data_IF_874351690641
#
_entry.id   IF_874351690641
#
_cell.length_a   1.000
_cell.length_b   1.000
_cell.length_c   1.000
_cell.angle_alpha   90.00
_cell.angle_beta   90.00
_cell.angle_gamma   90.00
#
_symmetry.space_group_name_H-M   'P 1'
#
loop_
_entity.id
_entity.type
_entity.pdbx_description
1 polymer ?
#
# COMPACT_ATOMS: atom_id res chain seq x y z
N UNK A 1 20.03 -2.32 3.51
CA UNK A 1 20.47 -3.80 2.56
C UNK A 1 19.30 -4.57 2.90
N UNK A 2 18.86 -5.46 2.16
CA UNK A 2 17.80 -6.53 2.16
C UNK A 2 18.66 -7.95 1.76
N UNK A 3 17.79 -8.92 3.06
CA UNK A 3 18.59 -10.20 2.58
C UNK A 3 17.65 -11.09 2.17
N UNK A 4 17.69 -11.80 1.89
CA UNK A 4 17.28 -13.33 1.10
C UNK A 4 17.32 -14.38 1.42
N UNK A 5 16.44 -15.22 2.35
CA UNK A 5 17.25 -16.64 2.81
C UNK A 5 15.63 -17.45 1.49
N UNK A 6 16.67 -18.79 1.83
CA UNK A 6 16.07 -20.08 1.20
C UNK A 6 15.33 -20.91 2.35
N UNK A 7 14.16 -21.14 2.76
CA UNK A 7 13.17 -21.72 3.69
C UNK A 7 13.74 -22.86 3.76
N UNK A 8 13.62 -23.89 2.47
CA UNK A 8 14.57 -24.81 2.23
C UNK A 8 15.81 -25.23 2.69
N UNK A 9 16.60 -24.75 2.78
CA UNK A 9 17.80 -25.23 3.17
C UNK A 9 18.07 -25.50 4.43
N UNK A 10 18.80 -26.13 5.31
CA UNK A 10 19.40 -26.77 6.18
C UNK A 10 19.49 -25.51 7.25
N UNK A 11 19.47 -25.83 8.34
CA UNK A 11 19.51 -24.16 9.55
C UNK A 11 20.97 -24.76 9.93
N UNK A 12 21.53 -23.30 9.63
CA UNK A 12 23.35 -23.87 10.61
C UNK A 12 22.86 -24.21 11.98
N UNK A 13 24.38 -24.54 12.69
CA UNK A 13 24.14 -24.94 13.89
C UNK A 13 23.43 -24.27 14.95
N UNK A 14 23.69 -23.27 14.98
CA UNK A 14 22.89 -22.45 15.86
C UNK A 14 21.19 -22.18 15.50
N UNK A 15 20.54 -22.82 14.42
CA UNK A 15 19.12 -22.61 13.84
C UNK A 15 18.96 -21.24 12.95
N UNK A 16 19.63 -20.91 12.67
CA UNK A 16 19.63 -20.03 11.72
C UNK A 16 19.73 -20.54 10.11
N UNK A 17 18.66 -20.06 9.24
CA UNK A 17 18.85 -20.54 7.63
C UNK A 17 19.74 -19.32 6.83
N UNK A 18 20.72 -20.30 6.17
CA UNK A 18 21.75 -19.36 5.61
C UNK A 18 21.10 -18.19 4.92
N UNK A 19 21.82 -16.93 4.62
CA UNK A 19 21.32 -16.00 3.64
C UNK A 19 22.11 -16.70 2.22
N UNK A 20 20.86 -16.35 1.47
CA UNK A 20 21.03 -17.10 0.32
C UNK A 20 21.78 -16.22 -0.67
N UNK A 21 21.21 -15.38 -0.60
CA UNK A 21 21.82 -13.53 -0.74
C UNK A 21 21.57 -12.28 -0.61
N UNK A 22 22.56 -11.60 -0.14
CA UNK A 22 21.93 -9.93 0.39
C UNK A 22 22.09 -9.40 -1.14
N UNK A 23 21.50 -8.14 -1.03
CA UNK A 23 21.30 -7.17 -2.00
C UNK A 23 21.47 -5.94 -1.67
N UNK A 24 22.70 -5.30 -1.49
CA UNK A 24 23.56 -3.93 -1.31
C UNK A 24 23.42 -2.94 -2.04
N UNK A 25 23.30 -1.98 -1.60
CA UNK A 25 23.45 -0.79 -2.47
C UNK A 25 22.53 0.64 -2.51
N UNK A 26 21.66 0.52 -1.49
CA UNK A 26 20.71 1.69 -0.82
C UNK A 26 21.87 2.70 -0.19
N UNK A 27 21.66 3.85 0.00
CA UNK A 27 22.51 4.56 0.71
C UNK A 27 21.78 5.15 2.13
N UNK A 28 20.54 4.11 2.24
CA UNK A 28 19.80 4.48 3.50
C UNK A 28 19.42 3.26 4.19
N UNK A 29 17.98 3.36 5.36
CA UNK A 29 17.41 1.78 5.31
C UNK A 29 16.89 1.54 4.23
N UNK A 30 16.42 0.57 4.39
CA UNK A 30 15.47 -0.30 3.53
C UNK A 30 13.87 -0.55 4.50
N UNK A 31 13.18 0.38 4.06
CA UNK A 31 11.83 0.54 4.75
C UNK A 31 10.49 -0.64 4.27
N UNK A 32 10.70 -0.80 3.37
CA UNK A 32 9.61 -1.92 2.21
C UNK A 32 10.38 -2.67 1.06
N UNK A 33 9.96 -3.69 1.04
CA UNK A 33 9.85 -4.73 -0.22
C UNK A 33 8.56 -5.28 -0.72
N UNK A 34 9.05 -5.89 -1.54
CA UNK A 34 7.77 -6.43 -2.63
C UNK A 34 8.45 -7.27 -3.40
N UNK A 35 7.77 -8.81 -3.97
CA UNK A 35 7.90 -9.51 -5.28
C UNK A 35 7.28 -8.66 -5.89
N UNK A 36 7.80 -9.05 -7.46
CA UNK A 36 7.27 -8.65 -8.59
C UNK A 36 6.53 -9.68 -8.93
N UNK A 37 5.17 -9.76 -8.99
CA UNK A 37 4.13 -11.53 -9.00
C UNK A 37 4.16 -12.12 -10.59
N UNK A 38 4.62 -11.76 -11.61
CA UNK A 38 5.11 -12.14 -13.03
C UNK A 38 6.09 -12.20 -12.94
N UNK A 39 7.25 -12.19 -12.24
CA UNK A 39 8.54 -11.88 -12.13
C UNK A 39 9.13 -12.77 -10.89
N UNK A 40 9.34 -14.04 -10.96
CA UNK A 40 9.74 -14.57 -9.08
C UNK A 40 11.05 -14.37 -8.97
N UNK A 41 12.31 -13.19 -10.00
CA UNK A 41 12.89 -13.21 -10.35
C UNK A 41 13.34 -11.68 -9.61
N UNK A 42 12.15 -11.21 -9.60
CA UNK A 42 12.38 -9.18 -9.14
C UNK A 42 11.91 -9.06 -8.05
N UNK A 43 12.46 -8.10 -6.97
CA UNK A 43 12.23 -6.91 -5.98
C UNK A 43 11.98 -5.80 -5.69
N UNK A 44 10.68 -5.01 -5.73
CA UNK A 44 11.25 -3.81 -5.43
C UNK A 44 11.51 -3.64 -3.73
N UNK A 45 12.14 -2.46 -3.35
CA UNK A 45 12.53 -2.11 -2.15
C UNK A 45 12.10 -0.63 -2.43
N UNK A 46 11.63 -0.08 -1.18
CA UNK A 46 11.59 1.29 -0.54
C UNK A 46 13.09 1.65 0.63
N UNK A 47 13.32 2.87 0.52
CA UNK A 47 14.45 3.27 1.21
C UNK A 47 14.24 4.52 1.58
N UNK A 48 14.80 4.99 2.56
CA UNK A 48 15.11 6.77 3.80
C UNK A 48 16.18 7.21 2.25
N UNK A 49 16.57 6.31 1.55
CA UNK A 49 17.65 7.26 0.82
C UNK A 49 16.80 7.87 -0.49
N UNK A 50 15.56 8.18 -0.16
CA UNK A 50 14.20 8.60 -1.26
C UNK A 50 14.09 7.87 -2.18
N UNK A 51 14.59 6.54 -2.48
CA UNK A 51 14.68 6.25 -3.87
C UNK A 51 13.49 4.56 -3.36
N UNK A 52 13.49 4.13 -5.14
CA UNK A 52 13.10 2.44 -4.90
C UNK A 52 13.80 2.33 -5.88
N UNK A 53 14.16 0.59 -5.33
CA UNK A 53 15.39 0.31 -6.35
C UNK A 53 14.39 -1.32 -6.90
N UNK A 54 14.05 -1.42 -8.47
CA UNK A 54 13.98 -2.96 -9.01
C UNK A 54 15.47 -3.51 -8.88
N UNK A 55 15.27 -4.61 -8.29
CA UNK A 55 16.51 -6.14 -8.20
C UNK A 55 16.28 -7.10 -9.01
N UNK A 56 17.05 -7.59 -9.36
CA UNK A 56 17.32 -9.13 -9.94
C UNK A 56 17.58 -10.08 -9.08
N UNK A 57 17.04 -10.90 -8.45
CA UNK A 57 17.47 -11.64 -6.94
C UNK A 57 18.44 -12.86 -8.25
N UNK A 58 18.18 -12.97 -9.01
CA UNK A 58 19.14 -14.34 -9.18
C UNK A 58 20.47 -13.81 -9.39
N UNK A 59 20.78 -12.27 -9.96
CA UNK A 59 22.03 -11.76 -10.28
C UNK A 59 22.37 -11.15 -9.05
N UNK A 60 21.53 -11.01 -8.19
CA UNK A 60 22.25 -9.62 -7.55
C UNK A 60 21.71 -8.37 -7.49
N UNK A 61 21.67 -7.84 -8.97
CA UNK A 61 21.59 -6.45 -9.43
C UNK A 61 21.05 -5.25 -9.08
N UNK A 62 21.14 -4.42 -9.33
CA UNK A 62 20.19 -2.81 -9.13
C UNK A 62 20.04 -3.31 -10.58
N UNK A 63 18.63 -3.36 -11.16
CA UNK A 63 18.32 -3.09 -12.39
C UNK A 63 17.66 -1.85 -12.66
N UNK A 64 17.23 -1.22 -11.68
CA UNK A 64 16.36 0.26 -11.94
C UNK A 64 16.20 1.21 -10.67
N UNK A 65 16.76 1.99 -10.74
CA UNK A 65 16.28 3.31 -9.66
C UNK A 65 15.37 4.15 -9.83
N UNK A 66 14.67 4.40 -8.77
CA UNK A 66 13.46 5.18 -9.52
C UNK A 66 13.32 6.40 -8.15
N UNK A 67 14.14 7.43 -8.76
CA UNK A 67 13.94 8.71 -7.68
C UNK A 67 15.18 8.86 -7.69
N UNK A 68 15.47 9.75 -6.29
CA UNK A 68 17.08 10.41 -6.03
C UNK A 68 17.35 11.60 -6.97
N UNK A 69 18.45 11.63 -7.59
CA UNK A 69 18.38 13.24 -8.56
C UNK A 69 17.76 13.54 -9.38
N UNK A 70 17.02 12.51 -9.57
CA UNK A 70 16.00 12.84 -10.42
C UNK A 70 14.65 14.10 -10.59
N UNK A 71 14.49 15.22 -11.10
CA UNK A 71 13.72 16.25 -10.70
C UNK A 71 12.35 15.84 -10.04
N UNK A 72 11.79 14.29 -10.88
CA UNK A 72 10.51 13.78 -10.20
C UNK A 72 10.68 12.83 -9.10
N UNK A 73 11.81 12.58 -8.40
CA UNK A 73 11.73 11.29 -7.06
C UNK A 73 11.32 12.56 -6.18
N UNK A 74 10.73 11.52 -4.88
CA UNK A 74 10.57 11.74 -4.17
C UNK A 74 11.38 12.51 -2.68
N UNK A 75 11.16 13.80 -2.18
CA UNK A 75 12.11 14.49 -1.60
C UNK A 75 12.27 14.10 0.32
N UNK A 76 11.62 12.72 0.54
CA UNK A 76 12.20 12.68 2.00
C UNK A 76 12.22 10.93 1.76
N UNK A 77 12.18 10.18 2.98
CA UNK A 77 12.34 9.15 2.78
C UNK A 77 10.75 8.09 1.99
N UNK A 78 11.38 6.89 1.48
CA UNK A 78 10.04 6.36 1.04
C UNK A 78 9.62 4.96 1.93
N UNK A 79 8.77 5.07 2.26
CA UNK A 79 8.59 4.71 3.49
C UNK A 79 7.52 2.88 3.26
N UNK A 80 6.96 2.83 2.00
CA UNK A 80 6.25 2.11 1.65
C UNK A 80 6.19 1.79 0.31
N UNK A 81 5.81 0.57 -0.06
CA UNK A 81 5.83 0.34 -1.76
C UNK A 81 4.57 -0.74 -1.98
N UNK A 82 3.91 -0.75 -2.91
CA UNK A 82 2.75 -2.09 -3.20
C UNK A 82 2.86 -1.98 -4.89
N UNK A 83 3.11 -3.04 -5.58
CA UNK A 83 3.23 -3.23 -6.86
C UNK A 83 1.68 -4.00 -7.15
N UNK A 84 1.11 -3.46 -8.60
CA UNK A 84 0.01 -3.75 -8.95
C UNK A 84 0.03 -5.34 -9.21
N UNK A 85 -1.01 -5.69 -8.84
CA UNK A 85 -1.19 -7.60 -9.19
C UNK A 85 -1.75 -7.69 -10.32
N UNK A 86 -2.85 -6.70 -11.25
CA UNK A 86 -2.96 -7.01 -12.38
C UNK A 86 -2.03 -6.42 -13.34
N UNK A 87 -1.51 -5.66 -13.24
CA UNK A 87 -0.34 -4.85 -14.34
C UNK A 87 1.38 -4.80 -13.16
N UNK A 88 2.35 -6.07 -13.37
CA UNK A 88 3.61 -5.49 -12.35
C UNK A 88 4.50 -4.62 -13.29
N UNK A 89 3.68 -3.93 -14.07
CA UNK A 89 4.72 -2.84 -15.02
C UNK A 89 4.39 -1.57 -13.73
N UNK A 90 3.79 -1.73 -13.12
CA UNK A 90 3.04 -0.48 -12.02
C UNK A 90 3.61 -0.55 -10.79
N UNK A 91 3.85 0.33 -10.00
CA UNK A 91 3.95 0.30 -8.80
C UNK A 91 3.23 2.02 -8.19
N UNK A 92 3.05 1.66 -7.19
CA UNK A 92 3.25 2.73 -6.29
C UNK A 92 4.22 2.67 -4.75
N UNK A 93 4.39 3.77 -4.42
CA UNK A 93 5.02 4.68 -3.26
C UNK A 93 4.72 5.82 -2.30
N UNK A 94 4.79 5.19 -1.10
CA UNK A 94 4.50 6.26 -0.58
C UNK A 94 5.59 6.80 0.89
N UNK A 95 5.96 8.03 0.65
CA UNK A 95 6.95 8.63 1.63
C UNK A 95 6.31 10.02 2.69
N UNK A 96 7.52 10.34 3.15
CA UNK A 96 7.65 11.55 4.32
C UNK A 96 7.21 12.73 3.42
N UNK A 97 7.60 12.95 2.25
CA UNK A 97 7.12 13.83 1.86
C UNK A 97 5.88 14.33 1.25
N UNK A 98 4.78 13.69 2.03
CA UNK A 98 3.37 13.51 2.11
C UNK A 98 2.55 13.14 0.81
N UNK A 99 3.36 12.98 -0.20
CA UNK A 99 3.18 12.52 -1.57
C UNK A 99 3.35 10.40 -2.15
N UNK A 100 2.45 10.21 -2.80
CA UNK A 100 2.33 9.18 -3.41
C UNK A 100 2.45 9.25 -4.35
N UNK A 101 3.47 8.38 -5.53
CA UNK A 101 3.82 8.40 -6.59
C UNK A 101 3.67 6.88 -7.28
N UNK A 102 3.28 6.73 -8.79
CA UNK A 102 3.07 5.73 -9.08
C UNK A 102 3.94 5.89 -10.17
N UNK A 103 4.79 4.84 -10.28
CA UNK A 103 5.90 4.27 -11.35
C UNK A 103 5.76 3.44 -12.12
N UNK A 104 6.49 3.39 -13.34
CA UNK A 104 6.51 2.32 -14.36
C UNK A 104 7.68 1.97 -14.45
N UNK A 105 8.00 0.44 -14.35
CA UNK A 105 9.49 -0.48 -13.72
C UNK A 105 10.23 -0.36 -15.20
N UNK A 106 9.36 -0.17 -16.67
CA UNK A 106 9.90 0.15 -17.23
C UNK A 106 10.85 1.61 -18.04
N UNK A 107 10.47 2.62 -17.06
CA UNK A 107 10.96 4.03 -17.18
C UNK A 107 11.40 4.66 -15.79
N UNK A 108 12.60 4.48 -15.61
CA UNK A 108 13.07 4.82 -14.22
C UNK A 108 13.41 6.44 -13.99
N UNK A 109 13.74 7.36 -14.94
CA UNK A 109 13.88 8.81 -15.06
C UNK A 109 12.84 9.31 -14.83
N UNK A 110 11.87 9.03 -14.56
CA UNK A 110 10.17 9.90 -14.41
C UNK A 110 9.04 9.41 -13.89
N UNK A 111 8.37 9.68 -13.01
CA UNK A 111 6.85 9.29 -12.30
C UNK A 111 5.98 9.30 -13.38
N UNK A 112 5.16 8.13 -13.26
CA UNK A 112 3.92 8.65 -14.17
C UNK A 112 2.93 9.52 -13.73
N UNK A 113 2.88 9.58 -12.62
CA UNK A 113 1.57 10.41 -11.25
C UNK A 113 2.36 10.91 -10.29
N UNK A 114 2.23 11.87 -9.69
CA UNK A 114 1.59 12.45 -8.22
C UNK A 114 0.88 12.54 -7.59
N UNK A 115 0.35 12.00 -6.83
CA UNK A 115 -1.09 11.98 -5.43
C UNK A 115 -0.78 12.67 -4.83
N UNK A 116 -1.44 13.90 -4.72
CA UNK A 116 -1.08 15.14 -3.26
C UNK A 116 -2.70 14.75 -2.71
N UNK A 117 -2.68 15.17 -1.38
CA UNK A 117 -3.46 15.29 -0.57
C UNK A 117 -3.52 15.11 1.20
N UNK A 118 -2.39 14.22 1.27
CA UNK A 118 -2.16 14.38 3.12
C UNK A 118 -1.27 15.28 3.51
N UNK A 119 -1.42 15.74 4.26
CA UNK A 119 -0.76 16.59 5.66
C UNK A 119 0.55 16.11 6.25
N UNK A 120 0.42 14.72 6.35
CA UNK A 120 1.65 14.11 6.81
C UNK A 120 1.80 12.90 6.20
N UNK A 121 2.93 12.40 6.79
CA UNK A 121 3.45 11.40 5.95
C UNK A 121 2.92 10.05 5.62
N UNK A 122 3.04 9.71 4.76
CA UNK A 122 2.07 8.87 4.00
C UNK A 122 2.93 7.04 4.27
N UNK A 123 2.75 6.85 5.52
CA UNK A 123 2.88 5.37 5.62
C UNK A 123 3.46 4.35 5.63
N UNK A 124 1.97 4.67 4.48
CA UNK A 124 1.46 3.17 3.80
C UNK A 124 0.51 2.98 2.51
N UNK A 125 1.13 2.28 1.61
CA UNK A 125 0.17 2.31 -0.11
C UNK A 125 0.54 1.00 0.20
N UNK A 126 -1.26 0.71 -0.71
CA UNK A 126 -1.34 -0.19 -1.18
C UNK A 126 -2.61 -0.80 -2.37
N UNK A 127 -2.09 -1.17 -3.57
CA UNK A 127 -2.99 -1.33 -4.88
C UNK A 127 -4.00 -2.03 -4.36
N UNK A 128 -5.10 -1.90 -5.13
CA UNK A 128 -6.85 -2.00 -4.58
C UNK A 128 -6.62 -3.50 -5.53
N UNK A 129 -7.44 -4.23 -5.44
CA UNK A 129 -7.49 -5.46 -6.03
C UNK A 129 -8.15 -5.76 -7.58
N UNK A 130 -8.31 -4.53 -8.02
CA UNK A 130 -8.61 -4.76 -9.31
C UNK A 130 -7.60 -3.45 -10.07
N UNK A 131 -6.30 -3.20 -9.63
CA UNK A 131 -5.33 -2.96 -10.37
C UNK A 131 -5.83 -1.11 -10.59
N UNK A 132 -6.54 -0.84 -10.78
CA UNK A 132 -7.34 0.66 -11.27
C UNK A 132 -6.88 1.98 -9.60
N UNK A 133 -7.12 1.45 -9.16
CA UNK A 133 -6.93 2.18 -7.63
C UNK A 133 -6.24 2.00 -6.59
N UNK A 134 -5.44 2.44 -5.67
CA UNK A 134 -4.51 2.46 -4.37
C UNK A 134 -5.18 2.92 -3.28
N UNK A 135 -5.17 2.26 -2.01
CA UNK A 135 -5.20 3.03 -0.57
C UNK A 135 -3.82 3.52 -0.51
N UNK A 136 -4.27 4.81 0.60
CA UNK A 136 -2.91 5.26 1.34
C UNK A 136 -2.90 5.27 2.76
N UNK A 137 -2.23 4.84 4.00
CA UNK A 137 -2.38 5.75 5.12
C UNK A 137 -1.33 6.68 5.28
N UNK A 138 -1.92 7.78 6.02
CA UNK A 138 -0.86 9.06 6.77
C UNK A 138 -1.09 9.24 8.32
N UNK A 139 0.35 9.39 8.43
CA UNK A 139 0.44 10.88 10.08
C UNK A 139 -0.85 11.80 9.92
N UNK A 140 -1.43 11.81 9.24
CA UNK A 140 -2.41 12.85 8.88
C UNK A 140 -3.97 12.62 9.77
N UNK A 141 -3.88 11.32 9.93
CA UNK A 141 -4.97 10.28 10.74
C UNK A 141 -5.87 9.91 9.26
N UNK A 142 -5.75 10.37 8.04
CA UNK A 142 -6.34 9.91 7.22
C UNK A 142 -6.03 8.08 6.30
N UNK A 143 -7.00 7.73 5.85
CA UNK A 143 -6.64 6.89 4.73
C UNK A 143 -7.74 7.40 3.44
N UNK A 144 -6.60 7.53 2.39
CA UNK A 144 -7.42 8.00 1.34
C UNK A 144 -7.46 6.51 0.04
N UNK A 145 -8.25 6.99 -0.97
CA UNK A 145 -8.28 6.03 -2.04
C UNK A 145 -8.16 6.62 -3.48
N UNK A 146 -7.48 6.67 -4.63
CA UNK A 146 -7.61 7.17 -5.53
C UNK A 146 -7.63 6.21 -6.64
N UNK A 147 -7.66 6.57 -7.86
CA UNK A 147 -7.74 6.58 -8.69
C UNK A 147 -6.09 6.73 -9.86
N UNK A 148 -6.02 5.39 -10.02
CA UNK A 148 -4.39 5.43 -11.32
C UNK A 148 -4.27 6.36 -12.17
N UNK A 149 -5.65 6.46 -12.80
CA UNK A 149 -5.58 6.31 -14.51
C UNK A 149 -6.07 8.01 -14.55
N UNK A 150 -6.61 8.76 -13.85
CA UNK A 150 -7.65 9.99 -13.46
C UNK A 150 -6.54 10.90 -12.61
N UNK A 151 -6.21 10.09 -11.81
CA UNK A 151 -4.96 11.11 -10.26
C UNK A 151 -6.23 11.53 -8.87
N UNK A 152 -7.63 11.17 -9.14
CA UNK A 152 -8.53 11.79 -8.18
C UNK A 152 -8.20 10.80 -7.50
N UNK A 153 -8.12 11.71 -5.86
CA UNK A 153 -9.07 11.10 -4.97
C UNK A 153 -10.46 10.65 -5.08
N UNK A 154 -10.22 9.47 -4.83
CA UNK A 154 -12.12 8.89 -4.90
C UNK A 154 -13.22 9.11 -3.82
N UNK A 155 -12.24 8.86 -2.62
CA UNK A 155 -12.71 8.95 -0.97
C UNK A 155 -11.78 9.36 0.04
N UNK A 156 -11.84 9.51 0.95
CA UNK A 156 -11.22 9.79 2.51
C UNK A 156 -11.91 9.00 3.52
N UNK A 157 -11.59 8.16 3.95
CA UNK A 157 -11.52 7.91 5.81
C UNK A 157 -10.86 8.75 6.60
N UNK A 158 -11.36 9.35 7.61
CA UNK A 158 -11.11 9.66 9.37
C UNK A 158 -12.09 9.09 9.98
N UNK A 159 -11.52 9.18 11.35
CA UNK A 159 -12.47 8.86 12.30
C UNK A 159 -12.44 10.45 13.11
N UNK A 160 -13.94 10.33 13.66
CA UNK A 160 -14.38 11.61 13.93
C UNK A 160 -13.48 12.27 15.26
N UNK A 161 -12.07 12.97 15.35
CA UNK A 161 -11.99 13.63 15.78
C UNK A 161 -12.72 14.03 17.48
N UNK A 162 -12.95 12.78 17.98
CA UNK A 162 -13.60 13.45 19.67
C UNK A 162 -12.28 13.72 20.52
N UNK A 163 -11.22 13.48 20.39
CA UNK A 163 -10.19 13.94 21.15
C UNK A 163 -9.01 14.34 20.64
N UNK A 164 -7.99 15.49 21.60
CA UNK A 164 -6.47 16.46 20.89
C UNK A 164 -5.57 15.15 20.65
N UNK A 165 -5.70 14.20 20.51
CA UNK A 165 -4.81 12.62 19.82
C UNK A 165 -4.62 12.36 18.67
N UNK A 166 -3.66 12.54 18.05
CA UNK A 166 -2.96 12.42 16.68
C UNK A 166 -3.37 10.64 16.43
N UNK A 167 -4.04 10.78 15.85
CA UNK A 167 -4.37 9.21 15.50
C UNK A 167 -3.46 9.10 14.11
N UNK A 168 -2.64 8.08 13.82
CA UNK A 168 -1.31 7.97 12.93
C UNK A 168 -2.06 6.71 12.17
N UNK A 169 -2.09 6.29 11.00
CA UNK A 169 -2.67 5.35 10.25
C UNK A 169 -1.25 4.55 9.91
N UNK A 170 -1.06 3.61 10.45
CA UNK A 170 0.75 2.66 10.32
C UNK A 170 0.77 1.79 9.12
N UNK A 171 -0.74 1.55 9.11
CA UNK A 171 -0.86 -0.15 8.20
C UNK A 171 -2.09 0.37 7.27
N UNK A 172 -2.50 -0.82 5.82
CA UNK A 172 -3.71 -0.66 5.38
C UNK A 172 -3.83 -2.09 4.41
N UNK A 173 -4.83 -2.64 4.50
CA UNK A 173 -5.40 -4.01 4.07
C UNK A 173 -6.57 -3.61 3.21
N UNK A 174 -6.64 -3.84 1.72
CA UNK A 174 -7.98 -4.54 1.26
C UNK A 174 -8.33 -5.79 1.12
N UNK A 175 -9.68 -5.70 1.45
CA UNK A 175 -10.21 -7.50 1.35
C UNK A 175 -10.03 -8.34 -0.07
N UNK A 176 -10.36 -9.09 -0.33
CA UNK A 176 -9.91 -9.93 -2.15
C UNK A 176 -10.83 -9.03 -2.89
N UNK A 177 -12.15 -8.73 -2.49
CA UNK A 177 -13.51 -8.46 -3.34
C UNK A 177 -12.89 -6.26 -3.44
N UNK A 178 -12.33 -5.79 -2.83
CA UNK A 178 -12.09 -4.72 -2.27
C UNK A 178 -13.15 -4.29 -1.83
N UNK A 179 -14.17 -4.78 -1.05
CA UNK A 179 -15.12 -4.31 -0.50
C UNK A 179 -14.68 -4.12 1.20
N UNK A 180 -13.89 -4.28 1.52
CA UNK A 180 -13.14 -3.44 3.03
C UNK A 180 -12.14 -3.13 2.68
N UNK A 181 -11.75 -2.25 3.37
CA UNK A 181 -10.48 -1.62 3.75
C UNK A 181 -10.25 -1.84 5.42
N UNK A 182 -9.15 -2.26 5.90
CA UNK A 182 -8.86 -2.52 7.05
C UNK A 182 -7.70 -1.56 7.40
N UNK A 183 -8.05 -0.79 8.57
CA UNK A 183 -6.74 0.19 8.59
C UNK A 183 -6.10 0.28 9.98
N UNK A 184 -4.80 0.35 10.39
CA UNK A 184 -4.38 -0.01 11.94
C UNK A 184 -3.85 1.26 12.11
N UNK A 185 -3.92 1.82 13.16
CA UNK A 185 -3.70 2.93 14.11
C UNK A 185 -2.93 2.73 15.22
N UNK A 186 -1.45 3.16 15.37
CA UNK A 186 -0.60 3.48 16.76
C UNK A 186 -1.28 3.30 17.34
N UNK A 187 -2.62 3.42 18.16
CA UNK A 187 -3.52 3.09 19.33
C UNK A 187 -3.97 2.05 19.49
N UNK A 188 -2.94 0.80 18.39
CA UNK A 188 -3.72 -0.43 18.92
C UNK A 188 -5.09 -1.09 18.06
N UNK A 189 -6.08 0.06 17.76
CA UNK A 189 -7.21 -0.27 17.23
C UNK A 189 -7.23 -0.41 15.36
N UNK A 190 -7.51 -1.57 14.84
CA UNK A 190 -7.71 -1.85 13.70
C UNK A 190 -9.21 -1.18 13.47
N UNK A 191 -9.37 -0.63 12.72
CA UNK A 191 -10.68 0.17 12.09
C UNK A 191 -11.04 -0.39 10.76
N UNK A 192 -12.29 -1.03 10.46
CA UNK A 192 -13.01 -1.01 8.76
C UNK A 192 -14.22 -0.16 8.39
N UNK A 193 -13.33 0.06 7.58
CA UNK A 193 -14.19 1.30 6.42
C UNK A 193 -14.69 -0.12 5.10
N UNK A 194 -16.27 0.02 4.88
CA UNK A 194 -17.11 0.01 3.52
C UNK A 194 -16.40 0.56 2.87
N UNK A 195 -15.99 0.20 1.67
CA UNK A 195 -15.24 1.36 0.77
C UNK A 195 -16.44 1.10 -0.59
N UNK A 196 -16.58 2.47 -1.60
CA UNK A 196 -17.65 2.93 -2.04
C UNK A 196 -18.60 1.83 -2.90
N UNK A 197 -18.04 0.84 -2.99
CA UNK A 197 -19.12 0.05 -3.57
C UNK A 197 -20.10 -1.11 -2.25
N UNK A 198 -20.09 -0.57 -1.50
CA UNK A 198 -20.66 -0.82 -0.36
C UNK A 198 -22.53 -0.43 0.09
N UNK A 199 -22.21 0.60 -0.38
CA UNK A 199 -23.15 1.14 -0.90
C UNK A 199 -24.23 1.05 -1.88
N UNK A 200 -23.50 0.96 -2.80
CA UNK A 200 -24.66 1.07 -4.30
C UNK A 200 -24.95 -0.51 -4.01
N UNK A 201 -24.38 -1.45 -3.46
CA UNK A 201 -25.38 -2.74 -3.70
C UNK A 201 -26.05 -3.34 -3.28
N UNK A 202 -25.78 -3.28 -1.53
CA UNK A 202 -26.28 -3.48 -0.17
C UNK A 202 -27.44 -2.78 0.55
N UNK A 203 -27.40 -1.70 0.76
CA UNK A 203 -28.31 -0.59 0.98
C UNK A 203 -29.59 -0.89 0.92
N UNK A 204 -30.05 -1.20 -0.23
CA UNK A 204 -31.51 -0.56 -1.01
C UNK A 204 -31.67 -2.22 -0.40
N UNK A 205 -31.22 -3.65 -0.17
CA UNK A 205 -31.56 -4.80 -0.02
C UNK A 205 -31.83 -5.23 1.53
N UNK A 206 -30.97 -4.61 2.55
CA UNK A 206 -31.09 -4.46 3.64
C UNK A 206 -32.26 -4.09 4.28
N UNK A 207 -32.50 -2.57 3.88
CA UNK A 207 -33.84 -1.79 3.72
C UNK A 207 -34.70 -2.64 3.54
N UNK A 208 -35.25 -3.61 2.40
CA UNK A 208 -36.06 -4.01 1.67
C UNK A 208 -36.38 -5.40 2.81
N UNK A 209 -35.21 -5.89 3.35
CA UNK A 209 -35.27 -6.91 3.84
C UNK A 209 -35.68 -6.83 5.19
N UNK A 210 -35.49 -5.93 6.01
CA UNK A 210 -35.70 -5.01 7.45
C UNK A 210 -37.47 -4.60 7.32
N UNK A 211 -37.80 -3.89 6.25
CA UNK A 211 -39.19 -3.76 5.92
C UNK A 211 -40.23 -5.01 5.64
N UNK A 212 -39.57 -5.86 5.30
CA UNK A 212 -40.44 -7.50 4.50
C UNK A 212 -40.68 -7.95 5.82
N UNK A 213 -38.99 -8.13 6.93
CA UNK A 213 -39.66 -8.81 8.24
C UNK A 213 -40.31 -7.86 9.22
N UNK A 214 -40.05 -6.39 9.00
CA UNK A 214 -41.51 -5.73 10.03
C UNK A 214 -42.62 -5.69 9.82
N UNK A 215 -42.64 -5.35 8.62
CA UNK A 215 -44.84 -5.58 7.89
C UNK A 215 -45.03 -7.11 8.70
N UNK A 216 -44.26 -8.46 8.71
CA UNK A 216 -45.00 -9.54 9.13
C UNK A 216 -45.06 -9.94 10.20
N UNK A 217 -44.43 -9.26 11.55
CA UNK A 217 -44.64 -8.89 12.73
C UNK A 217 -45.59 -8.15 13.36
N UNK A 218 -45.86 -7.04 11.84
CA UNK A 218 -47.49 -6.11 12.57
C UNK A 218 -48.95 -7.48 11.70
N UNK A 219 -48.36 -8.21 11.31
CA UNK A 219 -49.90 -8.90 10.65
C UNK A 219 -49.82 -10.10 11.61
N UNK A 220 -49.34 -10.01 12.73
CA UNK A 220 -49.24 -11.48 13.85
C UNK A 220 -49.62 -11.27 15.22
N UNK A 221 -50.71 -10.20 15.43
CA UNK A 221 -50.68 -9.31 16.92
C UNK A 221 -52.41 -8.90 16.34
#
# INVERSE_FOLDING_TARGET
MCSIFNLNSKTEKDGNLPVSRMLSGHKGYVSSCQYVPDKDTHLITASGDRTCVLWDITTGLRTSVFGGEFQSGHTADVLSVSINGSNSRMFVSGSCDSTSRLWDTRVASRVVRTFLGHEGDVNTVKFFPDGNRFGTGSDDGTCRLFDIRTGHQLQEYSQPNNDNEAHHVTSIAFSVWGRLLFAGFRQMEIVMYGTLFWHRYFFPLVNKLMDFYSRRVTQAY
#
